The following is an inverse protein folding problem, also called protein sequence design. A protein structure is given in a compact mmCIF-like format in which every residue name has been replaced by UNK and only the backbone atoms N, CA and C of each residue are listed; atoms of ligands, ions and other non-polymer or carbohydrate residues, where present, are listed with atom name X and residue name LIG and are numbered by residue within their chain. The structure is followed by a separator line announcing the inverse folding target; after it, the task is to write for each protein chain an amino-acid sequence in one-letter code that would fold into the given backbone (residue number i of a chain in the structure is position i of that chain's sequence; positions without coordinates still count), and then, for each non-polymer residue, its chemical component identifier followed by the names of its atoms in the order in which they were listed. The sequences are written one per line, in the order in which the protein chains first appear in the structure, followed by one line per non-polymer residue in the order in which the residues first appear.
data_IF_028197753261
#
_entry.id   IF_028197753261
#
_cell.length_a   1.000
_cell.length_b   1.000
_cell.length_c   1.000
_cell.angle_alpha   90.00
_cell.angle_beta   90.00
_cell.angle_gamma   90.00
#
_symmetry.space_group_name_H-M   'P 1'
#
loop_
_entity.id
_entity.type
_entity.pdbx_description
1 polymer ?
#
# COMPACT_ATOMS: atom_id res chain seq x y z
N UNK A 1 -18.42 -47.14 1.51
CA UNK A 1 -16.40 -46.36 1.39
C UNK A 1 -16.70 -44.90 1.65
N UNK A 2 -16.24 -44.52 2.86
CA UNK A 2 -15.82 -42.85 2.88
C UNK A 2 -14.44 -42.60 3.43
N UNK A 3 -14.17 -41.67 2.45
CA UNK A 3 -12.75 -41.53 1.92
C UNK A 3 -12.71 -40.15 3.28
N UNK A 4 -11.78 -40.88 4.10
CA UNK A 4 -11.45 -39.54 5.31
C UNK A 4 -9.92 -38.80 4.82
N UNK A 5 -10.60 -37.73 4.31
CA UNK A 5 -9.40 -36.54 3.76
C UNK A 5 -8.40 -36.14 4.81
N UNK A 6 -7.39 -36.78 4.78
CA UNK A 6 -6.26 -36.36 5.93
C UNK A 6 -5.40 -35.36 5.48
N UNK A 7 -6.12 -33.69 5.32
CA UNK A 7 -5.15 -32.86 5.43
C UNK A 7 -4.29 -32.76 6.14
N UNK A 8 -3.23 -32.72 6.18
CA UNK A 8 -2.31 -32.31 7.06
C UNK A 8 -1.56 -31.61 6.72
N UNK A 9 -1.70 -30.76 7.66
CA UNK A 9 -1.17 -29.14 7.96
C UNK A 9 0.35 -29.31 8.24
N UNK A 10 1.03 -29.20 7.23
CA UNK A 10 2.68 -28.93 8.10
C UNK A 10 2.87 -27.76 8.06
N UNK A 11 3.62 -27.48 9.93
CA UNK A 11 3.92 -26.68 10.43
C UNK A 11 4.66 -25.49 8.97
N UNK A 12 4.61 -24.26 9.02
CA UNK A 12 5.38 -23.43 7.92
C UNK A 12 6.75 -22.77 8.71
N UNK A 13 7.77 -23.67 8.02
CA UNK A 13 9.23 -22.66 8.71
C UNK A 13 8.97 -21.50 8.63
N UNK A 14 10.01 -21.25 9.83
CA UNK A 14 10.66 -19.80 10.19
C UNK A 14 10.18 -18.96 9.18
N UNK A 15 9.19 -18.50 8.65
CA UNK A 15 9.78 -16.82 7.83
C UNK A 15 10.32 -16.31 7.87
N UNK A 16 11.77 -15.95 7.15
CA UNK A 16 11.92 -14.51 6.92
C UNK A 16 11.00 -13.08 6.92
N UNK A 17 11.48 -12.43 7.96
CA UNK A 17 11.01 -11.30 7.74
C UNK A 17 10.96 -10.55 6.55
N UNK A 18 9.53 -9.57 6.22
CA UNK A 18 9.04 -9.03 5.00
C UNK A 18 9.16 -7.70 4.99
N UNK A 19 9.97 -7.37 4.41
CA UNK A 19 11.07 -5.83 4.20
C UNK A 19 9.28 -5.02 3.62
N UNK A 20 8.52 -3.87 3.81
CA UNK A 20 7.76 -3.07 2.80
C UNK A 20 8.37 -1.54 3.02
N UNK A 21 7.82 -1.09 2.04
CA UNK A 21 7.59 0.33 1.88
C UNK A 21 6.24 0.62 1.94
N UNK A 22 6.00 1.62 2.64
CA UNK A 22 4.83 2.15 2.34
C UNK A 22 5.26 3.65 1.70
N UNK A 23 4.56 3.49 0.71
CA UNK A 23 4.74 5.16 0.09
C UNK A 23 3.46 6.05 -0.22
N UNK A 24 3.52 7.19 0.59
CA UNK A 24 1.81 7.84 0.24
C UNK A 24 2.63 9.17 -0.05
N UNK A 25 1.29 9.28 -1.33
CA UNK A 25 1.73 10.61 -2.53
C UNK A 25 1.23 11.90 -1.60
N UNK A 26 0.92 13.17 -2.51
CA UNK A 26 0.64 14.36 -2.06
C UNK A 26 -1.30 14.48 -0.97
N UNK A 27 -1.24 15.37 -0.13
CA UNK A 27 -1.83 15.66 0.33
C UNK A 27 -2.24 14.43 1.66
N UNK A 28 -1.86 13.01 1.93
CA UNK A 28 -2.45 12.38 2.49
C UNK A 28 -1.08 12.48 4.30
N UNK A 29 -0.85 13.66 4.36
CA UNK A 29 -0.26 14.02 5.32
C UNK A 29 -1.56 14.58 6.48
N UNK A 30 -2.37 14.91 5.17
CA UNK A 30 -3.68 16.41 6.02
C UNK A 30 -4.73 15.16 6.38
N UNK A 31 -4.24 13.46 6.14
CA UNK A 31 -5.60 13.19 7.09
C UNK A 31 -6.16 13.31 8.22
N UNK A 32 -7.37 12.97 8.93
CA UNK A 32 -7.80 13.40 10.13
C UNK A 32 -8.12 14.75 10.54
N UNK A 33 -7.67 15.60 9.72
CA UNK A 33 -7.59 17.26 9.98
C UNK A 33 -8.78 17.95 8.30
N UNK A 34 -8.48 16.89 7.28
CA UNK A 34 -9.68 17.48 6.32
C UNK A 34 -11.08 16.31 5.71
N UNK A 35 -11.94 16.61 5.32
CA UNK A 35 -12.86 15.49 4.66
C UNK A 35 -13.25 15.03 5.63
N UNK A 36 -13.62 14.66 6.52
CA UNK A 36 -13.54 13.77 7.47
C UNK A 36 -14.73 12.31 7.32
N UNK A 37 -15.48 13.09 6.90
CA UNK A 37 -16.81 11.79 6.34
C UNK A 37 -16.31 10.40 5.35
N UNK A 38 -15.17 11.60 3.99
CA UNK A 38 -14.66 10.66 3.38
C UNK A 38 -13.51 10.13 3.60
N UNK A 39 -12.09 10.50 4.28
CA UNK A 39 -11.12 9.18 5.22
C UNK A 39 -10.76 9.14 6.31
N UNK A 40 -11.91 9.37 6.97
CA UNK A 40 -12.22 9.06 8.24
C UNK A 40 -11.50 10.24 9.48
N UNK A 41 -11.33 9.94 10.84
CA UNK A 41 -10.76 10.66 11.33
C UNK A 41 -9.44 10.20 11.72
N UNK A 42 -8.77 9.52 11.28
CA UNK A 42 -7.18 8.85 11.93
C UNK A 42 -6.21 9.84 11.04
N UNK A 43 -5.28 10.02 11.92
CA UNK A 43 -4.56 10.72 10.99
C UNK A 43 -3.18 9.25 10.20
N UNK A 44 -2.98 9.94 9.43
CA UNK A 44 -1.32 8.80 8.99
C UNK A 44 -0.55 8.29 9.60
N UNK A 45 -0.41 9.05 10.64
CA UNK A 45 0.95 8.88 11.62
C UNK A 45 -0.06 7.59 12.10
N UNK A 46 -1.17 7.62 12.88
CA UNK A 46 -2.07 7.11 13.82
C UNK A 46 -2.24 5.18 12.81
N UNK A 47 -2.57 5.47 11.22
CA UNK A 47 -2.36 4.16 10.80
C UNK A 47 -1.40 3.78 10.70
N UNK A 48 0.01 4.54 10.44
CA UNK A 48 1.21 3.41 10.02
C UNK A 48 1.78 3.43 11.32
N UNK A 49 1.31 3.98 12.95
CA UNK A 49 1.78 3.22 14.25
C UNK A 49 1.12 1.76 14.49
N UNK A 50 -0.19 1.66 14.06
CA UNK A 50 -0.89 0.49 14.11
C UNK A 50 -0.52 -0.38 13.76
N UNK A 51 0.05 -0.48 12.36
CA UNK A 51 0.59 -1.26 11.20
C UNK A 51 1.93 -1.65 12.10
N UNK A 52 2.68 -1.29 12.82
CA UNK A 52 4.04 -1.33 13.20
C UNK A 52 3.52 -2.10 14.60
N UNK A 53 3.10 -2.03 15.33
CA UNK A 53 2.45 -2.26 16.05
C UNK A 53 2.19 -3.89 16.25
N UNK A 54 0.68 -3.76 15.14
CA UNK A 54 0.61 -5.02 14.54
C UNK A 54 1.15 -6.63 14.23
N UNK A 55 2.05 -5.90 13.21
CA UNK A 55 3.06 -6.70 12.97
C UNK A 55 4.47 -6.76 12.52
N UNK A 56 4.89 -5.79 13.93
CA UNK A 56 6.08 -6.07 13.77
C UNK A 56 6.83 -7.55 14.37
N UNK A 57 6.26 -8.27 14.35
CA UNK A 57 7.07 -9.99 14.32
C UNK A 57 6.94 -10.50 12.90
N UNK A 58 6.16 -9.64 12.21
CA UNK A 58 6.05 -10.06 10.43
C UNK A 58 6.59 -9.37 9.63
N UNK A 59 6.42 -8.08 9.90
CA UNK A 59 7.56 -7.44 8.59
C UNK A 59 7.89 -6.45 9.39
N UNK A 60 9.24 -5.82 8.13
CA UNK A 60 9.94 -4.73 8.46
C UNK A 60 9.16 -3.61 8.02
N UNK A 61 8.34 -2.88 8.38
CA UNK A 61 7.64 -1.74 7.63
C UNK A 61 8.53 -0.68 8.12
N UNK A 62 8.58 0.54 6.84
CA UNK A 62 9.10 1.00 6.52
C UNK A 62 8.49 2.53 6.02
N UNK A 63 7.85 3.44 6.37
CA UNK A 63 7.06 4.69 5.35
C UNK A 63 7.66 5.83 5.05
N UNK A 64 7.18 6.19 4.55
CA UNK A 64 7.41 7.92 3.37
C UNK A 64 6.23 8.61 3.16
N UNK A 65 6.50 9.42 2.79
CA UNK A 65 5.07 10.69 2.56
C UNK A 65 5.72 11.71 2.11
N UNK A 66 5.42 12.24 0.91
CA UNK A 66 5.88 13.26 0.53
C UNK A 66 4.57 13.80 -0.57
N UNK A 67 4.57 15.61 -1.07
CA UNK A 67 3.92 16.16 -1.51
C UNK A 67 4.19 16.51 -2.72
N UNK A 68 5.87 15.93 -2.96
CA UNK A 68 7.34 16.28 -4.02
C UNK A 68 7.25 15.11 -5.20
N UNK A 69 7.13 15.34 -5.83
CA UNK A 69 7.47 14.65 -7.06
C UNK A 69 8.91 14.06 -7.18
N UNK A 70 9.73 14.87 -7.02
CA UNK A 70 11.31 14.53 -6.83
C UNK A 70 11.68 13.85 -5.79
N UNK A 71 10.62 13.80 -4.83
CA UNK A 71 10.87 13.05 -3.72
C UNK A 71 10.80 11.65 -2.88
N UNK A 72 9.42 11.65 -3.98
CA UNK A 72 8.87 10.54 -4.01
C UNK A 72 9.60 9.34 -5.31
N UNK A 73 9.90 9.93 -5.94
CA UNK A 73 11.06 9.23 -7.15
C UNK A 73 12.49 8.59 -6.24
N UNK A 74 12.73 9.58 -5.88
CA UNK A 74 14.04 9.48 -4.86
C UNK A 74 14.03 8.58 -4.11
N UNK A 75 12.40 8.10 -3.10
CA UNK A 75 12.64 7.12 -2.66
C UNK A 75 12.08 5.69 -3.29
N UNK A 76 11.49 5.74 -4.31
CA UNK A 76 11.29 4.42 -4.96
C UNK A 76 13.09 4.07 -4.90
N UNK A 77 14.08 4.83 -5.65
CA UNK A 77 14.93 4.63 -6.19
C UNK A 77 15.93 3.98 -5.30
N UNK A 78 15.82 4.68 -3.89
CA UNK A 78 16.54 4.43 -2.87
C UNK A 78 16.14 2.94 -1.93
N UNK A 79 14.98 2.68 -1.85
CA UNK A 79 14.17 1.45 -1.54
C UNK A 79 15.33 0.55 -1.32
N UNK A 80 14.79 -0.13 -0.63
CA UNK A 80 15.64 -1.56 -0.63
C UNK A 80 14.80 -2.87 -0.13
N UNK A 81 13.48 -2.09 -0.09
CA UNK A 81 12.34 -3.44 0.64
C UNK A 81 12.27 -4.06 -0.57
N UNK A 82 11.44 -5.51 0.02
CA UNK A 82 10.90 -6.61 -1.15
C UNK A 82 9.38 -6.15 -2.12
N UNK A 83 8.83 -4.98 -0.99
CA UNK A 83 7.80 -5.08 -1.67
C UNK A 83 7.14 -3.79 -1.26
N UNK A 84 6.20 -2.66 -2.03
CA UNK A 84 6.04 -1.13 -1.72
C UNK A 84 4.40 -1.12 -1.74
N UNK A 85 3.92 -0.64 -0.49
CA UNK A 85 2.51 -0.60 -0.56
C UNK A 85 2.13 1.43 -1.12
N UNK A 86 1.64 1.01 -2.39
CA UNK A 86 1.61 2.65 -3.09
C UNK A 86 -0.01 3.29 -2.57
N UNK A 87 0.23 4.43 -2.27
CA UNK A 87 -1.02 5.18 -2.44
C UNK A 87 -0.77 7.08 -3.25
N UNK A 88 -0.58 7.11 -3.95
CA UNK A 88 0.05 8.47 -4.89
C UNK A 88 -1.12 9.19 -4.69
N UNK A 89 -2.18 9.12 -4.49
CA UNK A 89 -3.63 10.20 -3.66
C UNK A 89 -3.79 10.47 -5.21
N UNK A 90 -3.64 12.28 -5.27
CA UNK A 90 -3.73 13.03 -6.95
C UNK A 90 -3.17 12.51 -7.56
N UNK A 91 -1.42 12.04 -7.55
CA UNK A 91 -0.24 11.59 -8.70
C UNK A 91 -0.92 10.32 -9.20
N UNK A 92 -1.84 9.91 -8.79
CA UNK A 92 -2.14 8.51 -9.60
C UNK A 92 -3.04 8.08 -10.81
N UNK A 93 -3.00 9.97 -11.56
CA UNK A 93 -4.25 9.88 -12.65
C UNK A 93 -3.19 10.22 -13.80
N UNK A 94 -2.11 10.90 -13.66
CA UNK A 94 -1.20 11.17 -14.50
C UNK A 94 0.55 11.24 -14.53
N UNK A 95 0.80 10.86 -13.23
CA UNK A 95 2.49 11.28 -12.73
C UNK A 95 2.91 9.78 -13.72
N UNK A 96 3.34 10.42 -14.69
CA UNK A 96 4.21 9.43 -15.43
C UNK A 96 5.72 8.87 -15.20
N UNK A 97 5.78 9.97 -14.28
CA UNK A 97 7.53 9.99 -14.22
C UNK A 97 7.69 9.64 -13.04
N UNK A 98 6.32 8.95 -11.76
CA UNK A 98 6.36 8.22 -11.09
C UNK A 98 6.56 6.89 -11.18
N UNK A 99 5.73 6.92 -12.16
CA UNK A 99 5.54 5.10 -12.89
C UNK A 99 6.80 4.60 -13.35
N UNK A 100 7.14 5.62 -14.41
CA UNK A 100 8.92 5.39 -14.73
C UNK A 100 9.87 4.86 -13.39
N UNK A 101 9.79 5.42 -12.73
CA UNK A 101 10.76 5.48 -11.62
C UNK A 101 10.21 3.93 -10.92
N UNK A 102 8.95 3.67 -10.83
CA UNK A 102 8.68 1.86 -9.91
C UNK A 102 8.92 0.77 -11.44
N UNK A 103 8.78 1.29 -12.47
CA UNK A 103 9.21 0.10 -13.60
C UNK A 103 10.80 0.56 -13.80
N UNK A 104 11.40 1.09 -13.56
CA UNK A 104 13.20 1.22 -13.79
C UNK A 104 13.34 0.54 -12.59
N UNK A 105 12.95 0.48 -11.22
CA UNK A 105 13.58 -0.35 -10.80
C UNK A 105 12.76 -1.72 -10.11
N UNK A 106 11.97 -1.92 -11.07
CA UNK A 106 11.66 -3.63 -11.39
C UNK A 106 10.94 -3.95 -10.03
N UNK A 107 10.57 -3.01 -9.05
CA UNK A 107 9.99 -2.98 -7.52
C UNK A 107 8.31 -3.93 -8.00
N UNK A 108 8.15 -4.65 -7.06
CA UNK A 108 6.78 -5.30 -6.91
C UNK A 108 5.84 -4.20 -5.99
N UNK A 109 4.74 -4.22 -6.43
CA UNK A 109 3.73 -2.88 -5.57
C UNK A 109 2.37 -3.32 -5.29
N UNK A 110 1.79 -2.84 -4.41
CA UNK A 110 0.20 -3.13 -4.20
C UNK A 110 -0.20 -1.71 -4.22
N UNK A 111 -1.44 -1.26 -5.02
CA UNK A 111 -1.33 0.16 -5.13
C UNK A 111 -2.76 0.00 -4.22
N UNK A 112 -3.17 1.57 -3.35
CA UNK A 112 -3.91 1.00 -2.34
C UNK A 112 -4.86 2.60 -2.46
N UNK A 113 -5.95 2.60 -2.22
CA UNK A 113 -7.04 3.76 -2.25
C UNK A 113 -8.21 3.51 -0.56
N UNK A 114 -7.83 4.50 0.13
CA UNK A 114 -8.57 4.55 0.99
C UNK A 114 -10.36 4.58 0.89
N UNK A 115 -10.18 5.84 -0.02
CA UNK A 115 -11.99 6.05 -0.71
C UNK A 115 -12.03 5.15 -2.36
N UNK A 116 -12.96 4.72 -2.02
CA UNK A 116 -13.99 4.16 -3.36
C UNK A 116 -13.64 4.79 -4.58
N UNK A 117 -12.67 4.96 -5.43
CA UNK A 117 -11.97 5.43 -6.53
C UNK A 117 -13.17 5.84 -7.76
N UNK A 118 -13.95 4.40 -7.83
CA UNK A 118 -15.02 4.75 -9.00
C UNK A 118 -16.63 5.55 -8.61
N UNK A 119 -16.49 5.85 -7.43
CA UNK A 119 -17.52 6.70 -6.85
C UNK A 119 -17.16 8.39 -7.19
N UNK A 120 -16.02 8.54 -7.66
CA UNK A 120 -15.78 9.85 -7.59
C UNK A 120 -15.59 10.32 -9.23
N UNK A 121 -15.15 11.60 -9.57
CA UNK A 121 -15.09 12.17 -10.93
C UNK A 121 -14.88 10.92 -12.18
N UNK A 122 -14.75 11.05 -13.28
CA UNK A 122 -14.86 10.20 -14.09
C UNK A 122 -12.92 10.23 -13.91
N UNK A 123 -12.36 11.42 -13.73
CA UNK A 123 -10.73 11.55 -13.92
C UNK A 123 -10.28 10.69 -13.20
N UNK A 124 -10.80 10.38 -11.93
CA UNK A 124 -10.21 9.48 -10.44
C UNK A 124 -10.47 8.26 -11.07
N UNK A 125 -10.97 7.84 -11.90
CA UNK A 125 -11.87 6.55 -11.87
C UNK A 125 -10.67 5.29 -12.74
N UNK A 126 -9.46 5.93 -13.06
CA UNK A 126 -8.15 5.58 -14.08
C UNK A 126 -6.93 5.15 -13.34
N UNK A 127 -6.48 4.81 -12.34
CA UNK A 127 -4.69 4.76 -12.11
C UNK A 127 -3.93 4.40 -13.27
N UNK A 128 -3.04 5.53 -12.98
CA UNK A 128 -1.89 4.73 -14.51
C UNK A 128 -1.55 3.78 -13.75
N UNK A 129 -1.03 2.98 -12.43
CA UNK A 129 -0.18 2.20 -11.61
C UNK A 129 -1.07 1.16 -11.53
N UNK A 130 -2.26 0.82 -12.04
CA UNK A 130 -3.06 0.11 -11.54
C UNK A 130 -3.10 -1.62 -12.49
N UNK A 131 -2.09 -0.73 -13.75
CA UNK A 131 -2.10 -1.89 -14.94
C UNK A 131 -0.87 -2.63 -14.40
N UNK A 132 0.12 -2.11 -13.56
CA UNK A 132 1.38 -2.62 -13.72
C UNK A 132 1.29 -3.50 -11.78
N UNK A 133 0.39 -2.55 -10.87
CA UNK A 133 0.44 -3.25 -9.71
C UNK A 133 -0.14 -5.34 -9.67
N UNK A 134 0.98 -5.39 -8.67
CA UNK A 134 0.62 -7.08 -8.22
C UNK A 134 -1.16 -7.15 -7.81
N UNK A 135 -1.75 -5.40 -7.30
CA UNK A 135 -3.44 -6.37 -7.22
C UNK A 135 -3.54 -4.51 -6.36
N UNK A 136 -4.71 -4.12 -6.47
CA UNK A 136 -5.38 -2.82 -6.07
C UNK A 136 -6.87 -2.98 -4.96
N UNK A 137 -6.48 -2.24 -4.02
CA UNK A 137 -7.13 -2.33 -2.95
C UNK A 137 -7.82 -1.22 -2.63
N UNK A 138 -8.98 -0.54 -2.98
CA UNK A 138 -9.96 0.26 -3.07
C UNK A 138 -10.82 0.53 -1.49
N UNK A 139 -11.02 1.22 -1.43
CA UNK A 139 -12.97 1.53 -0.58
C UNK A 139 -12.71 1.17 0.72
N UNK A 140 -11.82 0.32 1.53
CA UNK A 140 -12.01 -0.57 3.13
C UNK A 140 -11.62 1.05 3.73
N UNK A 141 -10.81 2.34 3.57
CA UNK A 141 -10.97 3.32 4.78
C UNK A 141 -9.34 2.79 4.87
N UNK A 142 -9.08 3.17 5.99
CA UNK A 142 -7.29 2.66 6.51
C UNK A 142 -7.20 1.19 6.60
N UNK A 143 -8.46 0.25 6.66
CA UNK A 143 -7.85 -1.28 6.29
C UNK A 143 -7.24 -1.31 5.12
N UNK A 144 -7.50 -0.85 4.00
CA UNK A 144 -6.77 -1.26 2.75
C UNK A 144 -5.07 -1.44 3.08
N UNK A 145 -4.35 -0.27 3.82
CA UNK A 145 -3.20 -1.06 4.01
C UNK A 145 -2.77 -2.09 5.24
N UNK A 146 -3.56 -2.18 5.99
CA UNK A 146 -3.85 -3.69 7.19
C UNK A 146 -3.76 -4.46 6.08
N UNK A 147 -4.88 -4.80 4.85
CA UNK A 147 -5.04 -6.05 3.91
C UNK A 147 -3.83 -6.05 3.15
N UNK A 148 -3.21 -4.81 2.64
CA UNK A 148 -1.77 -4.94 1.69
C UNK A 148 -0.94 -5.68 2.54
N UNK A 149 -0.65 -5.52 3.95
CA UNK A 149 0.40 -5.59 4.55
C UNK A 149 0.21 -7.47 4.98
N UNK A 150 -1.03 -7.59 5.37
CA UNK A 150 -1.20 -9.12 5.85
C UNK A 150 -1.26 -10.00 4.23
N UNK A 151 -1.75 -9.34 3.09
CA UNK A 151 -1.19 -10.47 2.05
C UNK A 151 -0.20 -10.40 2.02
N UNK A 152 0.98 -9.43 1.88
CA UNK A 152 2.21 -9.94 1.80
C UNK A 152 2.97 -10.30 2.70
N UNK A 153 2.33 -10.73 3.74
CA UNK A 153 3.35 -11.16 4.76
C UNK A 153 2.46 -13.14 5.22
N UNK A 154 1.18 -12.95 4.74
CA UNK A 154 1.00 -14.37 4.69
C UNK A 154 1.73 -15.70 3.92
#
# INVERSE_FOLDING_TARGET
MGVKDNLTFTPIKNKKMTTITIINGPNMNLLGKRQKNIYGTKSLKTIIHNLYHEFKNKAIIKHFQSNSEEQLIKKIHTTQSKYIILNMAGFSYNNIAILDALLAKNTKFLEVHMSNIFNRNKFRRKSIFSKYAMGVLIGLGDKVYKTAVYYLTS
#
